data_IF_556381952242
#
_entry.id   IF_556381952242
#
_cell.length_a   1.000
_cell.length_b   1.000
_cell.length_c   1.000
_cell.angle_alpha   90.00
_cell.angle_beta   90.00
_cell.angle_gamma   90.00
#
_symmetry.space_group_name_H-M   'P 1'
#
loop_
_entity.id
_entity.type
_entity.pdbx_description
1 polymer ?
#
# COMPACT_ATOMS: atom_id res chain seq x y z
N UNK A 1 -4.20 12.17 3.88
CA UNK A 1 -5.88 12.38 3.49
C UNK A 1 -6.64 13.21 2.88
N UNK A 2 -6.48 13.98 2.46
CA UNK A 2 -6.93 14.56 1.28
C UNK A 2 -7.80 13.48 -0.25
N UNK A 3 -6.03 13.30 -0.80
CA UNK A 3 -6.35 12.25 -2.04
C UNK A 3 -6.95 10.88 -1.38
N UNK A 4 -6.93 10.45 -0.26
CA UNK A 4 -7.93 9.50 0.42
C UNK A 4 -9.55 9.79 0.36
N UNK A 5 -9.95 10.56 0.66
CA UNK A 5 -11.15 11.13 0.52
C UNK A 5 -11.66 11.35 -0.77
N UNK A 6 -11.01 12.22 -1.82
CA UNK A 6 -11.24 12.06 -3.24
C UNK A 6 -11.51 10.74 -3.63
N UNK A 7 -10.32 9.97 -3.53
CA UNK A 7 -10.83 8.06 -3.82
C UNK A 7 -11.95 7.99 -3.64
N UNK A 8 -12.01 7.62 -2.18
CA UNK A 8 -12.67 6.83 -1.77
C UNK A 8 -14.83 7.77 -2.23
N UNK A 9 -14.54 8.90 -2.81
CA UNK A 9 -16.07 9.67 -3.21
C UNK A 9 -15.76 8.65 -4.78
N UNK A 10 -14.63 8.28 -5.18
CA UNK A 10 -14.89 8.21 -6.82
C UNK A 10 -15.24 6.38 -6.53
N UNK A 11 -14.73 5.90 -5.55
CA UNK A 11 -14.92 4.57 -5.14
C UNK A 11 -15.74 4.31 -3.59
N UNK A 12 -16.98 4.59 -3.72
CA UNK A 12 -17.80 4.51 -2.33
C UNK A 12 -17.49 3.27 -1.63
N UNK A 13 -17.35 2.00 -2.85
CA UNK A 13 -17.73 0.61 -1.73
C UNK A 13 -16.16 -0.04 -1.58
N UNK A 14 -15.49 0.73 -2.07
CA UNK A 14 -13.97 0.90 -1.56
C UNK A 14 -13.46 0.95 -0.42
N UNK A 15 -12.58 -0.41 -0.05
CA UNK A 15 -12.57 -0.04 1.98
C UNK A 15 -11.17 0.47 1.58
N UNK A 16 -10.72 1.28 2.61
CA UNK A 16 -9.43 1.80 2.70
C UNK A 16 -8.07 0.79 3.68
N UNK A 17 -7.18 0.46 3.31
CA UNK A 17 -6.38 -0.20 3.63
C UNK A 17 -5.09 1.04 3.97
N UNK A 18 -4.64 0.83 5.15
CA UNK A 18 -2.49 2.14 5.50
C UNK A 18 -2.07 1.39 6.35
N UNK A 19 -0.75 1.69 6.24
CA UNK A 19 0.64 1.08 6.39
C UNK A 19 0.39 1.74 8.34
N UNK A 20 0.55 1.36 9.43
CA UNK A 20 0.81 2.05 10.54
C UNK A 20 1.67 3.24 10.82
N UNK A 21 2.22 3.08 9.60
CA UNK A 21 3.78 4.68 9.50
C UNK A 21 2.96 5.58 8.46
N UNK A 22 1.65 5.62 8.24
CA UNK A 22 1.12 6.86 7.61
C UNK A 22 0.80 7.97 8.63
N UNK A 23 0.80 9.21 8.42
CA UNK A 23 0.26 9.97 9.43
C UNK A 23 -1.25 9.53 10.13
N UNK A 24 -1.28 10.09 11.05
CA UNK A 24 -2.42 9.81 12.33
C UNK A 24 -3.93 10.35 11.43
N UNK A 25 -3.73 11.22 10.78
CA UNK A 25 -5.01 11.92 10.29
C UNK A 25 -5.45 11.09 8.50
N UNK A 26 -4.56 10.04 8.25
CA UNK A 26 -4.89 8.89 7.17
C UNK A 26 -5.44 7.28 8.06
N UNK A 27 -4.88 7.39 9.15
CA UNK A 27 -5.36 6.37 10.04
C UNK A 27 -6.30 6.22 10.28
N UNK A 28 -6.76 6.96 10.39
CA UNK A 28 -8.32 7.84 10.99
C UNK A 28 -9.18 7.40 10.29
N UNK A 29 -9.02 7.53 9.10
CA UNK A 29 -10.00 7.11 7.60
C UNK A 29 -9.77 5.85 6.83
N UNK A 30 -9.10 5.06 7.64
CA UNK A 30 -8.99 3.54 7.24
C UNK A 30 -9.65 2.93 7.71
N UNK A 31 -10.57 2.06 7.00
CA UNK A 31 -11.30 0.43 7.26
C UNK A 31 -9.95 -0.38 8.12
N UNK A 32 -9.02 -0.32 7.48
CA UNK A 32 -7.83 -1.23 7.53
C UNK A 32 -6.64 -1.02 8.51
N UNK A 33 -5.88 -0.62 9.03
CA UNK A 33 -4.44 -0.59 9.74
C UNK A 33 -3.26 -1.79 10.06
N UNK A 34 -2.48 -1.89 9.22
CA UNK A 34 -2.11 -3.74 9.29
C UNK A 34 -0.26 -3.04 8.65
N UNK A 35 0.28 -4.25 8.39
CA UNK A 35 2.13 -4.25 7.56
C UNK A 35 1.19 -5.02 6.06
N UNK A 36 2.49 -5.25 5.63
CA UNK A 36 1.78 -5.16 4.04
C UNK A 36 1.76 -6.79 3.98
N UNK A 37 2.17 -7.99 4.84
CA UNK A 37 1.43 -9.56 5.01
C UNK A 37 0.20 -8.98 5.26
N UNK A 38 -0.05 -8.40 6.73
CA UNK A 38 -1.62 -8.23 7.15
C UNK A 38 -2.76 -7.66 6.02
N UNK A 39 -2.19 -7.03 5.22
CA UNK A 39 -3.09 -6.17 3.93
C UNK A 39 -3.21 -7.62 3.02
N UNK A 40 -2.49 -8.32 2.70
CA UNK A 40 -2.65 -9.34 1.80
C UNK A 40 -3.84 -10.20 2.62
N UNK A 41 -3.35 -10.50 3.50
CA UNK A 41 -4.22 -11.78 4.30
C UNK A 41 -5.86 -10.84 4.32
N UNK A 42 -5.56 -9.74 4.61
CA UNK A 42 -7.08 -9.15 4.85
C UNK A 42 -7.49 -9.23 3.72
N UNK A 43 -7.01 -8.55 2.78
CA UNK A 43 -7.61 -8.65 1.18
C UNK A 43 -8.34 -10.13 0.50
N UNK A 44 -7.07 -11.06 0.76
CA UNK A 44 -7.27 -12.57 0.78
C UNK A 44 -8.52 -13.12 1.51
N UNK A 45 -8.93 -12.87 2.44
CA UNK A 45 -10.39 -13.08 3.52
C UNK A 45 -11.66 -12.47 3.33
N UNK A 46 -11.20 -11.14 2.91
CA UNK A 46 -12.29 -10.08 2.75
C UNK A 46 -13.12 -10.10 1.47
N UNK A 47 -14.40 -10.34 1.41
CA UNK A 47 -15.68 -10.26 0.29
C UNK A 47 -15.55 -9.40 -0.98
N UNK A 48 -15.17 -7.69 -0.04
CA UNK A 48 -14.74 -6.81 -1.01
C UNK A 48 -14.25 -6.84 -1.79
N UNK A 49 -14.34 -6.55 -3.09
CA UNK A 49 -14.02 -5.94 -4.40
C UNK A 49 -13.12 -5.38 -5.07
N UNK A 50 -13.34 -4.60 -3.66
CA UNK A 50 -12.77 -2.55 -4.34
C UNK A 50 -11.95 -2.60 -2.83
N UNK A 51 -10.75 -1.85 -3.19
CA UNK A 51 -9.87 -1.68 -1.88
C UNK A 51 -8.75 -0.71 -2.66
N UNK A 52 -8.65 0.50 -1.74
CA UNK A 52 -7.99 2.02 -1.58
C UNK A 52 -7.01 1.33 -0.77
N UNK A 53 -5.77 0.98 -1.27
CA UNK A 53 -3.90 1.26 -0.58
C UNK A 53 -3.43 2.23 -0.19
N UNK A 54 -3.43 2.68 0.72
CA UNK A 54 -2.43 3.84 0.68
C UNK A 54 -1.37 3.59 1.67
N UNK A 55 -0.66 2.75 1.17
CA UNK A 55 0.98 2.50 1.37
C UNK A 55 1.54 2.65 -0.36
N UNK A 56 2.74 2.08 -0.71
CA UNK A 56 3.67 1.81 -1.86
C UNK A 56 3.39 1.22 -2.45
N UNK A 57 3.25 1.42 -4.18
CA UNK A 57 3.02 1.12 -4.94
C UNK A 57 3.68 -0.07 -5.64
N UNK A 58 4.42 -0.47 -5.19
CA UNK A 58 4.74 -1.93 -5.40
C UNK A 58 3.78 -3.20 -4.49
N UNK A 59 3.35 -2.70 -3.61
CA UNK A 59 1.98 -3.26 -3.06
C UNK A 59 1.16 -3.79 -3.69
N UNK A 60 0.51 -3.16 -4.52
CA UNK A 60 -0.55 -3.18 -5.72
C UNK A 60 -0.58 -4.40 -7.12
N UNK A 61 0.92 -4.46 -7.03
CA UNK A 61 1.44 -5.20 -8.53
C UNK A 61 0.94 -6.96 -7.63
N UNK A 62 1.72 -6.54 -6.30
CA UNK A 62 1.38 -8.31 -5.68
C UNK A 62 0.17 -8.86 -5.05
N UNK A 63 -0.89 -7.57 -4.56
CA UNK A 63 -2.03 -7.93 -4.59
C UNK A 63 -2.72 -7.85 -5.77
N UNK A 64 -2.88 -7.50 -6.89
CA UNK A 64 -3.22 -7.73 -7.77
C UNK A 64 -2.78 -9.16 -8.77
N UNK A 65 -2.03 -9.10 -8.36
CA UNK A 65 -1.73 -11.16 -8.64
C UNK A 65 -2.06 -11.98 -7.76
N UNK A 66 -1.77 -11.86 -6.79
CA UNK A 66 -2.58 -12.73 -5.69
C UNK A 66 -3.97 -12.76 -5.75
N UNK A 67 -5.13 -11.39 -6.16
CA UNK A 67 -6.23 -11.49 -6.34
C UNK A 67 -6.93 -10.92 -7.16
N UNK A 68 -6.63 -11.40 -9.10
CA UNK A 68 -6.97 -10.87 -9.86
C UNK A 68 -8.57 -10.72 -10.09
N UNK A 69 -9.60 -11.05 -9.15
CA UNK A 69 -10.69 -10.62 -9.27
C UNK A 69 -11.48 -9.27 -8.47
N UNK A 70 -10.15 -8.93 -7.93
CA UNK A 70 -10.11 -7.68 -6.53
C UNK A 70 -9.98 -6.41 -7.53
N UNK A 71 -10.31 -5.49 -7.30
CA UNK A 71 -9.62 -3.55 -7.94
C UNK A 71 -8.84 -3.08 -6.47
N UNK A 72 -7.90 -2.88 -6.92
CA UNK A 72 -6.93 -2.46 -6.30
C UNK A 72 -6.57 -0.76 -6.93
N UNK A 73 -6.99 0.27 -5.98
CA UNK A 73 -6.95 1.76 -6.27
C UNK A 73 -6.08 2.42 -5.27
N UNK A 74 -4.85 2.89 -5.94
CA UNK A 74 -4.08 3.76 -5.52
C UNK A 74 -4.51 5.66 -5.09
N UNK A 75 -4.51 6.08 -3.53
CA UNK A 75 -5.31 7.20 -3.79
C UNK A 75 -4.48 8.27 -4.44
N UNK A 76 -3.10 8.28 -4.85
CA UNK A 76 -2.52 9.16 -5.31
C UNK A 76 -0.89 8.39 -6.08
N UNK A 77 -0.41 8.33 -7.31
CA UNK A 77 0.92 7.84 -7.73
C UNK A 77 1.90 7.99 -7.25
N UNK A 78 1.88 9.27 -6.22
CA UNK A 78 2.80 9.86 -5.54
C UNK A 78 2.82 9.21 -4.08
N UNK A 79 1.71 8.41 -3.76
CA UNK A 79 2.25 7.48 -2.45
C UNK A 79 2.83 6.11 -2.60
N UNK A 80 4.18 6.85 -2.07
CA UNK A 80 5.34 6.19 -2.25
C UNK A 80 5.45 6.53 -1.07
N UNK A 81 6.16 4.80 -0.15
CA UNK A 81 6.91 5.14 0.65
C UNK A 81 8.09 5.89 0.63
N UNK A 82 8.95 7.13 1.04
CA UNK A 82 10.32 7.20 0.65
C UNK A 82 10.77 6.18 1.49
N UNK A 83 10.92 5.89 2.37
CA UNK A 83 11.64 4.91 2.94
C UNK A 83 11.97 3.71 2.09
N UNK A 84 10.49 2.98 1.50
CA UNK A 84 11.23 2.16 0.98
C UNK A 84 11.80 1.99 -0.46
N UNK A 85 11.57 3.47 -0.88
CA UNK A 85 12.75 3.47 -1.72
C UNK A 85 14.23 4.24 -1.86
N UNK A 86 15.12 4.29 -0.20
CA UNK A 86 15.90 4.29 0.01
C UNK A 86 17.07 3.24 -1.01
N UNK A 87 16.82 1.84 -0.51
CA UNK A 87 17.45 0.47 -1.15
C UNK A 87 17.45 0.96 -2.93
N UNK A 88 18.59 1.23 -3.93
CA UNK A 88 18.51 0.76 -4.67
C UNK A 88 19.65 0.45 -5.64
N UNK A 89 19.25 -0.25 -6.83
CA UNK A 89 20.27 -1.47 -6.99
C UNK A 89 21.49 -1.26 -6.70
N UNK A 90 21.92 0.22 -7.10
CA UNK A 90 23.49 0.39 -6.34
C UNK A 90 24.46 0.09 -5.11
N UNK A 91 23.15 0.36 -3.99
CA UNK A 91 22.90 -0.12 -2.75
C UNK A 91 23.33 -1.45 -2.61
N UNK A 92 22.37 -2.32 -3.42
CA UNK A 92 22.71 -3.98 -2.97
C UNK A 92 23.95 -4.35 -3.68
N UNK A 93 23.97 -3.85 -4.56
CA UNK A 93 25.93 -4.33 -5.34
C UNK A 93 26.80 -3.75 -4.16
N UNK A 94 27.08 -2.44 -3.93
CA UNK A 94 28.06 -2.29 -2.48
C UNK A 94 27.69 -2.70 -1.43
N UNK A 95 26.86 -3.16 -0.76
CA UNK A 95 26.51 -3.83 0.24
C UNK A 95 26.92 -5.37 0.03
N UNK A 96 26.86 -6.01 -1.38
CA UNK A 96 27.16 -7.48 -1.70
C UNK A 96 28.85 -7.48 -1.59
N UNK A 97 29.08 -6.17 -2.26
CA UNK A 97 30.95 -6.08 -2.84
C UNK A 97 31.48 -5.99 -0.94
N UNK A 98 30.81 -5.24 -0.71
CA UNK A 98 32.02 -4.35 0.23
C UNK A 98 31.87 -5.06 2.02
N UNK A 99 30.23 -6.01 2.19
CA UNK A 99 29.90 -6.26 3.35
C UNK A 99 29.93 -4.94 4.23
N UNK A 100 28.63 -4.45 3.60
CA UNK A 100 28.56 -3.43 4.72
C UNK A 100 26.90 -2.41 4.03
N UNK A 101 26.77 -2.17 5.60
CA UNK A 101 25.00 -1.71 5.14
C UNK A 101 24.53 -0.19 5.15
#
# INVERSE_FOLDING_TARGET
PKEIKRTKIKHPKAEIMVHPECQPQVIDLADFVGSTSQMSEYVAKNKSREFIVGTERGMLHTLQKENPDKRFYSPSPLVVCQDMKLTKLENVVSALENMQF
#
